data_IF_813343312086
#
_entry.id   IF_813343312086
#
_cell.length_a   1.000
_cell.length_b   1.000
_cell.length_c   1.000
_cell.angle_alpha   90.00
_cell.angle_beta   90.00
_cell.angle_gamma   90.00
#
_symmetry.space_group_name_H-M   'P 1'
#
loop_
_entity.id
_entity.type
_entity.pdbx_description
1 polymer ?
#
# COMPACT_ATOMS: atom_id res chain seq x y z
N UNK A 1 -11.71 17.48 -16.54
CA UNK A 1 -12.70 16.51 -16.21
C UNK A 1 -11.99 15.98 -14.67
N UNK A 2 -12.36 16.15 -13.46
CA UNK A 2 -11.77 15.89 -12.65
C UNK A 2 -11.64 14.09 -12.39
N UNK A 3 -10.24 13.90 -12.47
CA UNK A 3 -9.51 12.65 -12.54
C UNK A 3 -10.57 11.82 -10.47
N UNK A 4 -11.32 11.59 -10.69
CA UNK A 4 -11.94 11.08 -9.25
C UNK A 4 -10.85 10.18 -8.67
N UNK A 5 -10.30 10.23 -7.79
CA UNK A 5 -9.54 9.77 -6.78
C UNK A 5 -10.09 8.32 -6.27
N UNK A 6 -9.54 7.38 -7.16
CA UNK A 6 -9.99 6.06 -6.68
C UNK A 6 -9.81 5.63 -4.77
N UNK A 7 -10.26 5.75 -4.26
CA UNK A 7 -10.77 5.59 -2.60
C UNK A 7 -10.40 3.45 -2.81
N UNK A 8 -9.53 3.71 -2.15
CA UNK A 8 -8.95 2.68 -1.64
C UNK A 8 -9.27 2.29 -0.19
N UNK A 9 -9.91 0.98 0.16
CA UNK A 9 -10.45 0.27 1.17
C UNK A 9 -9.03 0.54 2.42
N UNK A 10 -9.42 1.13 3.85
CA UNK A 10 -8.07 0.25 4.50
C UNK A 10 -7.07 -0.99 4.42
N UNK A 11 -8.13 -1.94 4.53
CA UNK A 11 -7.77 -3.16 4.68
C UNK A 11 -6.95 -3.33 3.28
N UNK A 12 -7.31 -3.19 2.10
CA UNK A 12 -7.17 -3.05 0.52
C UNK A 12 -5.24 -2.90 0.79
N UNK A 13 -5.39 -1.46 1.50
CA UNK A 13 -4.01 -1.02 1.58
C UNK A 13 -3.14 -1.45 2.41
N UNK A 14 -3.93 -2.26 3.82
CA UNK A 14 -3.18 -3.28 4.25
C UNK A 14 -2.85 -4.69 3.92
N UNK A 15 -3.87 -4.99 2.85
CA UNK A 15 -3.54 -5.83 1.98
C UNK A 15 -1.85 -5.91 1.02
N UNK A 16 -2.37 -4.74 0.01
CA UNK A 16 -1.08 -4.29 -0.86
C UNK A 16 0.17 -4.28 -0.23
N UNK A 17 0.35 -3.50 0.74
CA UNK A 17 1.34 -3.34 2.19
C UNK A 17 2.22 -4.73 2.35
N UNK A 18 0.88 -5.69 2.70
CA UNK A 18 1.55 -6.86 3.32
C UNK A 18 2.50 -7.69 1.75
N UNK A 19 1.75 -7.30 1.10
CA UNK A 19 2.69 -8.10 -0.42
C UNK A 19 4.30 -7.81 -0.45
N UNK A 20 3.94 -6.75 -0.34
CA UNK A 20 5.73 -6.29 -0.31
C UNK A 20 6.57 -6.80 1.16
N UNK A 21 5.83 -6.29 2.15
CA UNK A 21 6.94 -6.40 3.59
C UNK A 21 6.53 -8.04 4.04
N UNK A 22 5.37 -8.89 3.51
CA UNK A 22 5.89 -10.11 4.47
C UNK A 22 5.93 -11.28 3.01
N UNK A 23 5.24 -11.18 2.03
CA UNK A 23 5.63 -11.86 0.58
C UNK A 23 6.93 -11.36 -0.14
N UNK A 24 7.35 -9.95 0.48
CA UNK A 24 8.73 -10.13 -0.27
C UNK A 24 8.72 -9.31 -2.08
N UNK A 25 7.33 -9.15 -2.13
CA UNK A 25 7.23 -8.37 -3.52
C UNK A 25 7.56 -6.94 -3.75
N UNK A 26 8.15 -7.05 -4.50
CA UNK A 26 8.94 -5.53 -5.40
C UNK A 26 7.70 -4.67 -5.64
N UNK A 27 7.54 -3.45 -4.86
CA UNK A 27 6.39 -2.33 -4.96
C UNK A 27 5.77 -2.13 -6.31
N UNK A 28 6.81 -2.45 -7.53
CA UNK A 28 6.04 -2.32 -8.49
C UNK A 28 4.73 -3.57 -8.85
N UNK A 29 5.39 -4.95 -8.63
CA UNK A 29 4.24 -6.14 -8.70
C UNK A 29 3.43 -5.75 -7.64
N UNK A 30 3.54 -5.34 -6.96
CA UNK A 30 2.34 -5.35 -5.38
C UNK A 30 1.94 -4.32 -6.00
N UNK A 31 2.48 -3.26 -6.91
CA UNK A 31 1.57 -2.25 -7.20
C UNK A 31 0.57 -2.23 -9.04
N UNK A 32 0.70 -3.75 -9.42
CA UNK A 32 0.48 -3.88 -10.69
C UNK A 32 -0.65 -4.65 -10.70
N UNK A 33 -1.08 -5.42 -9.90
CA UNK A 33 -2.34 -6.14 -9.23
C UNK A 33 -3.20 -5.49 -8.68
N UNK A 34 -3.84 -4.43 -8.25
CA UNK A 34 -4.57 -3.39 -8.26
C UNK A 34 -4.80 -2.52 -8.86
N UNK A 35 -3.56 -1.76 -9.60
CA UNK A 35 -3.77 -0.51 -10.78
C UNK A 35 -3.31 0.25 -9.42
N UNK A 36 -2.71 0.56 -8.40
CA UNK A 36 -2.50 1.54 -7.71
C UNK A 36 -0.63 2.13 -8.35
N UNK A 37 -1.06 3.40 -7.83
CA UNK A 37 0.31 4.23 -8.65
C UNK A 37 1.72 4.06 -7.05
N UNK A 38 2.68 3.64 -7.84
CA UNK A 38 3.41 2.88 -6.74
C UNK A 38 4.01 3.63 -5.71
N UNK A 39 3.85 5.23 -5.47
CA UNK A 39 3.78 6.28 -4.44
C UNK A 39 3.19 6.02 -3.68
N UNK A 40 1.75 5.65 -3.95
CA UNK A 40 0.60 5.26 -3.01
C UNK A 40 1.29 4.32 -2.16
N UNK A 41 1.49 3.52 -2.56
CA UNK A 41 1.90 2.13 -2.22
C UNK A 41 3.03 2.01 -1.46
N UNK A 42 4.13 2.52 -1.56
CA UNK A 42 5.36 2.75 -1.18
C UNK A 42 4.78 3.68 0.31
N UNK A 43 3.74 4.96 0.49
CA UNK A 43 3.31 5.26 1.30
C UNK A 43 2.57 4.42 2.53
N UNK A 44 1.40 3.23 1.92
CA UNK A 44 0.84 2.24 2.29
C UNK A 44 2.48 0.92 3.43
N UNK A 45 3.26 0.90 2.27
CA UNK A 45 4.06 -0.09 3.14
C UNK A 45 4.71 0.58 4.25
N UNK A 46 5.04 1.75 3.94
CA UNK A 46 5.63 2.95 5.07
C UNK A 46 4.73 2.94 6.47
N UNK A 47 3.32 3.24 5.81
CA UNK A 47 2.33 3.14 7.36
C UNK A 47 2.69 1.95 8.34
N UNK A 48 2.29 0.74 7.54
CA UNK A 48 1.95 -0.61 7.52
C UNK A 48 3.18 -0.91 8.74
N UNK A 49 4.65 -0.70 8.30
CA UNK A 49 5.46 -0.68 9.18
C UNK A 49 5.88 0.05 10.49
N UNK A 50 5.43 1.12 10.46
CA UNK A 50 5.24 1.94 11.46
C UNK A 50 4.34 0.97 12.28
N UNK A 51 2.91 0.96 11.80
CA UNK A 51 1.85 0.29 12.59
C UNK A 51 2.60 -1.05 13.22
N UNK A 52 3.47 -1.91 12.76
CA UNK A 52 4.17 -2.99 13.21
C UNK A 52 5.57 -2.51 14.11
N UNK A 53 5.73 -1.52 14.48
CA UNK A 53 6.96 -1.02 14.78
C UNK A 53 6.19 -0.54 16.42
N UNK A 54 4.76 -0.28 16.42
CA UNK A 54 4.14 0.25 17.46
C UNK A 54 3.47 1.96 17.02
N UNK A 55 4.34 2.23 15.90
CA UNK A 55 3.85 3.60 15.90
C UNK A 55 2.91 3.91 15.23
N UNK A 56 1.49 3.98 16.12
CA UNK A 56 0.38 3.85 15.63
C UNK A 56 0.06 5.62 15.50
N UNK A 57 -0.61 6.09 14.90
CA UNK A 57 -0.72 7.31 14.28
C UNK A 57 -1.58 8.16 14.85
#
# INVERSE_FOLDING_TARGET
MTKQRRTFSAEFKREAAGLVLDQGYSHIEAARSPGVVESALRRWVNQLQQERNGVKP
#
